data_IF_009161769074
#
_entry.id   IF_009161769074
#
_cell.length_a   1.000
_cell.length_b   1.000
_cell.length_c   1.000
_cell.angle_alpha   90.00
_cell.angle_beta   90.00
_cell.angle_gamma   90.00
#
_symmetry.space_group_name_H-M   'P 1'
#
loop_
_entity.id
_entity.type
_entity.pdbx_description
1 polymer ?
#
# COMPACT_ATOMS: atom_id res chain seq x y z
N UNK A 1 -2.58 4.05 42.51
CA UNK A 1 -2.92 4.74 41.14
C UNK A 1 -4.23 5.53 41.65
N UNK A 2 -4.87 6.74 41.15
CA UNK A 2 -6.10 6.97 41.74
C UNK A 2 -7.08 6.51 40.25
N UNK A 3 -8.50 6.54 40.32
CA UNK A 3 -9.00 6.54 38.93
C UNK A 3 -9.06 7.39 38.18
N UNK A 4 -8.60 8.64 38.64
CA UNK A 4 -8.63 9.83 37.64
C UNK A 4 -7.21 9.00 36.93
N UNK A 5 -6.70 9.14 37.58
CA UNK A 5 -4.96 8.92 36.82
C UNK A 5 -4.75 7.78 35.60
N UNK A 6 -5.42 6.77 36.19
CA UNK A 6 -6.13 5.97 34.70
C UNK A 6 -6.88 6.00 33.52
N UNK A 7 -7.78 6.76 33.52
CA UNK A 7 -8.54 7.63 33.17
C UNK A 7 -7.95 8.48 31.99
N UNK A 8 -6.87 9.47 32.83
CA UNK A 8 -6.39 10.21 31.89
C UNK A 8 -5.27 9.50 30.94
N UNK A 9 -4.61 8.64 31.51
CA UNK A 9 -3.75 7.56 30.63
C UNK A 9 -4.47 7.11 29.83
N UNK A 10 -5.52 6.93 29.62
CA UNK A 10 -6.11 6.00 28.72
C UNK A 10 -6.82 7.31 27.65
N UNK A 11 -7.34 8.08 27.74
CA UNK A 11 -7.04 9.40 27.23
C UNK A 11 -6.25 9.57 26.30
N UNK A 12 -5.07 10.02 26.67
CA UNK A 12 -3.86 10.29 25.96
C UNK A 12 -3.16 9.43 25.33
N UNK A 13 -3.25 7.89 25.53
CA UNK A 13 -3.22 6.74 25.18
C UNK A 13 -3.82 6.90 23.58
N UNK A 14 -4.97 7.14 24.05
CA UNK A 14 -5.76 6.69 22.91
C UNK A 14 -5.84 8.04 21.83
N UNK A 15 -5.68 9.52 22.24
CA UNK A 15 -5.28 10.19 21.67
C UNK A 15 -4.12 10.51 20.55
N UNK A 16 -3.01 9.78 21.40
CA UNK A 16 -1.73 9.66 20.67
C UNK A 16 -1.50 8.70 19.68
N UNK A 17 -2.76 7.39 19.93
CA UNK A 17 -3.09 6.53 18.50
C UNK A 17 -3.24 6.90 17.67
N UNK A 18 -4.61 7.92 17.56
CA UNK A 18 -5.14 8.70 16.61
C UNK A 18 -4.57 9.27 15.58
N UNK A 19 -3.41 10.10 16.40
CA UNK A 19 -2.65 11.02 15.61
C UNK A 19 -1.73 10.24 14.77
N UNK A 20 -0.85 9.78 15.65
CA UNK A 20 -0.15 8.99 14.79
C UNK A 20 -0.91 7.90 13.59
N UNK A 21 -1.54 7.39 13.89
CA UNK A 21 -2.33 7.10 12.07
C UNK A 21 -2.68 7.45 11.22
N UNK A 22 -3.63 8.79 11.82
CA UNK A 22 -3.80 10.07 11.17
C UNK A 22 -2.62 10.51 10.09
N UNK A 23 -1.48 10.69 10.85
CA UNK A 23 -0.02 11.40 10.21
C UNK A 23 0.43 10.14 9.51
N UNK A 24 0.31 8.82 9.65
CA UNK A 24 1.06 7.99 8.65
C UNK A 24 0.19 7.54 7.46
N UNK A 25 -1.22 7.83 7.69
CA UNK A 25 -2.50 7.48 6.63
C UNK A 25 -2.03 8.77 5.23
N UNK A 26 -1.85 10.07 6.04
CA UNK A 26 -1.52 11.36 4.88
C UNK A 26 -0.30 11.27 4.44
N UNK A 27 0.96 10.64 5.51
CA UNK A 27 2.28 10.36 4.37
C UNK A 27 1.84 9.49 3.30
N UNK A 28 1.31 8.06 3.55
CA UNK A 28 0.83 7.31 2.72
C UNK A 28 0.26 8.03 1.20
N UNK A 29 -0.81 8.79 1.53
CA UNK A 29 -1.09 9.48 0.34
C UNK A 29 -0.28 10.82 -0.14
N UNK A 30 0.10 11.29 0.43
CA UNK A 30 1.26 12.37 0.10
C UNK A 30 2.29 11.27 -1.07
N UNK A 31 2.82 10.52 -0.76
CA UNK A 31 3.74 9.43 -1.25
C UNK A 31 3.16 8.92 -2.71
N UNK A 32 1.40 8.30 -2.31
CA UNK A 32 1.25 8.11 -3.93
C UNK A 32 0.80 9.04 -4.39
N UNK A 33 0.52 10.39 -4.06
CA UNK A 33 -0.14 11.39 -5.18
C UNK A 33 1.62 12.06 -5.77
N UNK A 34 2.49 11.73 -4.81
CA UNK A 34 4.16 12.00 -5.46
C UNK A 34 4.37 10.96 -6.76
N UNK A 35 4.29 10.23 -6.32
CA UNK A 35 4.42 8.52 -7.36
C UNK A 35 3.86 8.83 -8.81
N UNK A 36 2.36 9.18 -8.48
CA UNK A 36 1.56 9.52 -9.84
C UNK A 36 1.98 10.48 -10.24
N UNK A 37 2.17 11.50 -9.75
CA UNK A 37 3.01 12.82 -10.43
C UNK A 37 4.14 12.77 -11.36
N UNK A 38 4.76 11.98 -10.41
CA UNK A 38 6.84 11.84 -10.61
C UNK A 38 7.05 10.38 -10.85
N UNK A 39 6.33 9.72 -10.68
CA UNK A 39 6.88 8.10 -10.93
C UNK A 39 7.04 7.82 -12.50
N UNK A 40 7.48 6.50 -12.41
CA UNK A 40 7.81 6.02 -13.80
C UNK A 40 6.76 5.33 -13.99
N UNK A 41 6.44 4.54 -15.49
CA UNK A 41 5.10 3.83 -15.25
C UNK A 41 6.05 2.63 -16.03
N UNK A 42 5.84 1.30 -15.61
CA UNK A 42 6.40 0.06 -16.13
C UNK A 42 5.00 -1.11 -16.21
N UNK A 43 5.00 -2.11 -16.93
CA UNK A 43 4.40 -2.79 -16.86
C UNK A 43 4.81 -4.31 -16.07
N UNK A 44 4.25 -4.21 -15.11
CA UNK A 44 4.30 -5.53 -14.04
C UNK A 44 3.40 -6.76 -14.16
N UNK A 45 3.84 -8.13 -13.81
CA UNK A 45 2.75 -8.90 -13.36
C UNK A 45 2.42 -9.34 -11.92
N UNK A 46 0.67 -9.32 -12.14
CA UNK A 46 0.12 -9.66 -10.69
C UNK A 46 0.78 -11.08 -10.48
N UNK A 47 1.27 -11.63 -9.27
CA UNK A 47 1.50 -12.97 -9.14
C UNK A 47 0.65 -13.48 -8.19
N UNK A 48 -0.02 -13.10 -7.08
CA UNK A 48 -0.95 -13.23 -6.65
C UNK A 48 -2.45 -12.44 -5.24
N UNK A 49 -3.17 -12.89 -5.36
CA UNK A 49 -4.21 -12.81 -4.89
C UNK A 49 -4.29 -13.42 -3.48
N UNK A 50 -4.18 -12.66 -2.72
CA UNK A 50 -4.97 -13.85 -1.03
C UNK A 50 -4.79 -12.78 -0.13
N UNK A 51 -5.87 -13.64 1.17
CA UNK A 51 -6.04 -12.77 2.31
C UNK A 51 -4.84 -13.28 3.04
N UNK A 52 -4.48 -11.73 3.56
CA UNK A 52 -3.45 -11.87 4.71
C UNK A 52 -3.48 -13.05 6.04
N UNK A 53 -4.95 -13.57 6.21
CA UNK A 53 -5.06 -14.61 6.94
C UNK A 53 -6.90 -15.29 6.63
N UNK A 54 -6.90 -16.24 7.74
CA UNK A 54 -8.41 -17.00 6.99
C UNK A 54 -9.18 -16.25 8.16
N UNK A 55 -8.61 -15.76 9.38
CA UNK A 55 -9.67 -14.81 9.77
C UNK A 55 -10.68 -13.90 9.31
N UNK A 56 -12.07 -14.08 9.58
CA UNK A 56 -12.95 -13.34 9.01
C UNK A 56 -12.33 -12.12 9.10
N UNK A 57 -13.07 -10.95 8.29
CA UNK A 57 -12.59 -9.53 7.57
C UNK A 57 -11.26 -8.88 8.00
N UNK A 58 -10.22 -10.03 7.73
CA UNK A 58 -8.84 -8.92 6.81
C UNK A 58 -8.90 -9.09 5.76
N UNK A 59 -8.26 -7.86 5.45
CA UNK A 59 -7.58 -7.70 3.91
C UNK A 59 -7.47 -8.34 3.30
N UNK A 60 -7.97 -8.29 1.81
CA UNK A 60 -7.07 -9.14 0.69
C UNK A 60 -5.51 -8.31 0.44
N UNK A 61 -5.01 -9.15 0.01
CA UNK A 61 -3.29 -8.60 -0.09
C UNK A 61 -3.07 -9.13 -1.96
N UNK A 62 -3.13 -7.74 -2.96
CA UNK A 62 -2.63 -8.24 -4.04
C UNK A 62 -0.58 -7.94 -3.89
N UNK A 63 0.12 -8.80 -4.08
CA UNK A 63 0.99 -8.99 -4.65
C UNK A 63 1.40 -8.86 -6.06
N UNK A 64 2.57 -8.15 -6.71
CA UNK A 64 2.61 -7.97 -7.77
C UNK A 64 4.19 -7.92 -8.12
N UNK A 65 5.19 -7.97 -9.43
CA UNK A 65 6.23 -7.62 -9.20
C UNK A 65 6.52 -6.55 -10.41
N UNK A 66 7.61 -6.06 -10.81
CA UNK A 66 8.59 -5.34 -12.56
C UNK A 66 9.54 -5.43 -11.94
N UNK A 67 10.21 -4.69 -13.20
CA UNK A 67 11.41 -4.47 -13.54
C UNK A 67 11.65 -3.51 -14.10
N UNK A 68 12.35 -2.46 -13.05
CA UNK A 68 12.77 -1.14 -13.39
C UNK A 68 13.36 -0.94 -14.78
N UNK A 69 13.00 0.02 -15.26
CA UNK A 69 13.69 0.25 -16.41
C UNK A 69 15.24 0.65 -16.32
N UNK A 70 15.69 -0.03 -17.28
CA UNK A 70 17.77 0.20 -17.26
C UNK A 70 18.40 -0.58 -15.88
N UNK A 71 17.08 -1.76 -15.23
CA UNK A 71 17.56 -2.69 -14.37
C UNK A 71 17.41 -4.33 -14.67
N UNK A 72 18.03 -5.07 -14.01
CA UNK A 72 18.09 -6.37 -14.67
C UNK A 72 17.25 -7.05 -13.26
N UNK A 73 16.79 -6.63 -11.88
CA UNK A 73 16.38 -6.89 -11.12
C UNK A 73 15.06 -6.83 -10.73
N UNK A 74 14.38 -8.01 -10.21
CA UNK A 74 12.92 -7.67 -10.58
C UNK A 74 12.36 -7.20 -8.46
N UNK A 75 11.83 -6.54 -9.10
CA UNK A 75 10.91 -5.80 -7.80
C UNK A 75 9.86 -6.48 -7.36
N UNK A 76 9.88 -6.63 -6.23
CA UNK A 76 8.26 -7.06 -5.78
C UNK A 76 7.45 -5.69 -4.70
N UNK A 77 6.46 -5.81 -5.15
CA UNK A 77 5.31 -5.01 -4.38
C UNK A 77 3.95 -5.42 -3.81
N UNK A 78 3.57 -5.07 -2.77
CA UNK A 78 2.26 -5.41 -2.35
C UNK A 78 1.48 -3.87 -2.13
N UNK A 79 0.09 -4.71 -2.51
CA UNK A 79 -1.13 -3.20 -2.22
C UNK A 79 -1.98 -3.87 -1.22
N UNK A 80 -2.83 -3.75 -0.39
CA UNK A 80 -4.29 -3.89 -0.05
C UNK A 80 -4.90 -4.08 -1.51
N UNK A 81 -5.84 -5.25 -1.45
CA UNK A 81 -6.87 -5.41 -2.47
C UNK A 81 -8.23 -5.16 -1.98
N UNK A 82 -9.01 -4.58 -2.39
CA UNK A 82 -10.92 -5.02 -1.88
C UNK A 82 -10.99 -6.22 -2.30
N UNK A 83 -12.07 -6.52 -1.66
CA UNK A 83 -12.65 -8.04 -2.24
C UNK A 83 -12.96 -8.43 -3.58
N UNK A 84 -13.41 -6.91 -4.62
CA UNK A 84 -12.90 -6.68 -5.61
C UNK A 84 -11.93 -6.35 -6.56
N UNK A 85 -10.55 -6.94 -6.08
CA UNK A 85 -9.55 -6.72 -7.56
C UNK A 85 -10.15 -6.67 -9.02
N UNK A 86 -10.03 -5.73 -9.74
CA UNK A 86 -10.17 -6.01 -11.30
C UNK A 86 -9.01 -6.90 -11.94
N UNK A 87 -8.07 -7.53 -11.17
CA UNK A 87 -7.26 -8.19 -11.67
C UNK A 87 -6.81 -9.44 -11.32
N UNK A 88 -6.29 -10.57 -11.85
CA UNK A 88 -6.05 -12.09 -11.49
C UNK A 88 -4.61 -12.19 -11.72
N UNK A 89 -4.06 -13.34 -10.69
CA UNK A 89 -2.75 -13.89 -10.97
C UNK A 89 -2.37 -13.69 -12.23
N UNK A 90 -1.22 -13.28 -12.71
CA UNK A 90 -0.68 -13.61 -14.04
C UNK A 90 -1.15 -12.51 -15.01
N UNK A 91 -2.11 -11.62 -14.49
CA UNK A 91 -2.43 -10.83 -15.03
C UNK A 91 -1.23 -9.08 -15.55
N UNK A 92 -1.07 -8.53 -16.60
CA UNK A 92 -0.21 -7.26 -16.72
C UNK A 92 -0.95 -5.95 -16.50
N UNK A 93 -0.51 -5.54 -15.09
CA UNK A 93 -0.66 -4.18 -14.64
C UNK A 93 -0.01 -3.19 -14.76
N UNK A 94 -0.33 -2.47 -14.82
CA UNK A 94 0.93 -0.55 -14.83
C UNK A 94 1.05 -0.23 -13.50
N UNK A 95 2.20 -0.52 -13.05
CA UNK A 95 3.06 -0.26 -12.04
C UNK A 95 3.73 1.37 -12.17
N UNK A 96 3.71 2.08 -10.93
CA UNK A 96 4.61 3.37 -11.16
C UNK A 96 5.43 3.53 -9.76
N UNK A 97 6.36 3.79 -10.01
CA UNK A 97 7.05 3.79 -8.59
C UNK A 97 8.04 4.82 -9.03
N UNK A 98 8.62 4.90 -7.97
CA UNK A 98 9.97 5.77 -7.74
C UNK A 98 11.32 5.73 -8.02
N UNK A 99 11.99 6.42 -9.40
CA UNK A 99 13.26 6.14 -10.21
C UNK A 99 14.48 6.15 -8.61
N UNK A 100 14.35 7.08 -8.51
CA UNK A 100 15.35 6.99 -7.16
C UNK A 100 15.58 6.08 -5.92
N UNK A 101 14.22 5.46 -5.60
CA UNK A 101 14.03 4.26 -5.01
C UNK A 101 12.28 3.52 -5.03
N UNK A 102 13.18 2.16 -6.24
CA UNK A 102 12.38 1.63 -6.95
C UNK A 102 11.49 0.55 -6.11
N UNK A 103 11.69 0.46 -4.82
CA UNK A 103 10.76 -0.18 -3.98
C UNK A 103 9.49 0.84 -3.48
N UNK A 104 9.41 2.13 -3.44
CA UNK A 104 8.35 2.94 -3.17
C UNK A 104 7.81 2.17 -4.62
N UNK A 105 6.80 2.27 -5.07
CA UNK A 105 5.92 1.55 -6.33
C UNK A 105 4.49 1.52 -5.38
N UNK A 106 3.45 1.89 -6.44
CA UNK A 106 1.71 1.48 -6.39
C UNK A 106 1.77 0.93 -7.59
N UNK A 107 0.63 0.05 -8.13
CA UNK A 107 -0.20 -0.76 -8.39
C UNK A 107 -1.77 0.31 -9.36
N UNK A 108 -1.43 0.25 -10.52
CA UNK A 108 -2.45 0.58 -10.68
C UNK A 108 -4.07 0.20 -11.50
N UNK A 109 -5.39 0.37 -11.17
CA UNK A 109 -5.82 -0.31 -11.89
C UNK A 109 -6.36 0.32 -13.11
N UNK A 110 -7.25 -0.66 -14.23
CA UNK A 110 -7.06 -0.37 -15.41
C UNK A 110 -7.69 1.20 -15.84
N UNK A 111 -8.20 1.97 -14.79
CA UNK A 111 -8.90 3.21 -14.44
C UNK A 111 -7.64 4.23 -14.52
N UNK A 112 -6.19 3.90 -14.58
CA UNK A 112 -5.01 4.92 -13.75
C UNK A 112 -5.29 5.45 -12.15
N UNK A 113 -6.15 4.55 -11.44
CA UNK A 113 -6.04 4.67 -10.09
C UNK A 113 -5.40 3.80 -9.15
N UNK A 114 -4.65 4.13 -8.44
CA UNK A 114 -4.00 3.43 -7.33
C UNK A 114 -5.03 2.74 -6.39
N UNK A 115 -5.04 1.42 -6.07
CA UNK A 115 -5.17 0.17 -5.52
C UNK A 115 -4.99 0.12 -4.83
#
# INVERSE_FOLDING_TARGET
MTPAAKAILAITGLVTTLVVFALASRARKDEQAHLLRNGVRVTGTVLSISRESDRAGMPMVMRYQFTPEGQSNVIQGQCPASVFSPYKPGDTAVVCYNKALPSSSVILSPKGKPL
#
